data_IF_077620425549
#
_entry.id   IF_077620425549
#
_cell.length_a   1.000
_cell.length_b   1.000
_cell.length_c   1.000
_cell.angle_alpha   90.00
_cell.angle_beta   90.00
_cell.angle_gamma   90.00
#
_symmetry.space_group_name_H-M   'P 1'
#
loop_
_entity.id
_entity.type
_entity.pdbx_description
1 polymer ?
#
# COMPACT_ATOMS: atom_id res chain seq x y z
N UNK A 1 18.52 9.15 26.27
CA UNK A 1 18.94 9.30 25.15
C UNK A 1 20.57 9.02 25.65
N UNK A 2 21.30 9.62 26.69
CA UNK A 2 22.85 9.70 26.80
C UNK A 2 23.45 7.95 27.18
N UNK A 3 22.51 7.31 28.37
CA UNK A 3 23.26 6.27 28.94
C UNK A 3 22.43 5.57 27.90
N UNK A 4 22.14 5.05 26.50
CA UNK A 4 21.34 4.59 25.67
C UNK A 4 22.65 4.66 24.82
N UNK A 5 23.20 5.85 24.18
CA UNK A 5 23.95 5.58 23.22
C UNK A 5 25.65 5.52 23.79
N UNK A 6 25.53 6.15 24.93
CA UNK A 6 26.96 5.02 25.63
C UNK A 6 27.11 4.26 25.67
N UNK A 7 26.13 3.35 25.31
CA UNK A 7 26.36 1.48 24.89
C UNK A 7 26.79 1.34 23.58
N UNK A 8 26.97 2.21 22.25
CA UNK A 8 27.19 1.64 21.82
C UNK A 8 29.30 2.83 21.20
N UNK A 9 29.66 1.27 20.96
CA UNK A 9 30.76 1.69 20.90
C UNK A 9 31.41 2.44 19.41
N UNK A 10 30.60 2.21 18.71
CA UNK A 10 30.49 3.65 17.34
C UNK A 10 30.10 4.41 17.23
N UNK A 11 29.98 5.04 18.53
CA UNK A 11 29.22 6.52 18.46
C UNK A 11 30.01 7.59 18.48
N UNK A 12 29.42 8.77 17.11
CA UNK A 12 30.21 10.04 17.58
C UNK A 12 29.97 10.22 19.10
N UNK A 13 31.27 11.09 19.58
CA UNK A 13 31.28 11.34 20.89
C UNK A 13 29.96 12.59 21.18
N UNK A 14 28.71 12.85 21.51
CA UNK A 14 27.74 13.60 22.00
C UNK A 14 27.04 13.60 23.11
N UNK A 15 26.91 14.94 23.77
CA UNK A 15 26.14 14.86 24.96
C UNK A 15 24.83 15.56 24.14
N UNK A 16 23.40 14.82 24.74
CA UNK A 16 21.96 15.89 24.14
C UNK A 16 22.08 16.05 25.74
N UNK A 17 21.73 17.44 25.52
CA UNK A 17 21.08 17.93 26.91
C UNK A 17 19.83 19.01 26.80
N UNK A 18 18.74 18.91 27.67
CA UNK A 18 18.01 19.86 27.47
C UNK A 18 18.01 21.75 27.23
N UNK A 19 17.44 22.07 26.23
CA UNK A 19 17.43 23.60 26.34
C UNK A 19 16.64 24.39 27.19
N UNK A 20 15.83 23.51 28.11
CA UNK A 20 14.65 24.11 28.92
C UNK A 20 15.62 23.54 30.73
N UNK A 21 15.32 23.99 31.35
CA UNK A 21 15.84 24.32 32.75
C UNK A 21 14.95 23.19 33.24
N UNK A 22 13.52 23.69 33.08
CA UNK A 22 12.27 22.92 33.54
C UNK A 22 12.31 21.01 32.93
N UNK A 23 11.94 20.59 34.18
CA UNK A 23 11.60 18.75 33.85
C UNK A 23 9.99 18.89 33.65
N UNK A 24 9.97 18.45 32.16
CA UNK A 24 8.77 17.90 31.99
C UNK A 24 7.76 17.05 32.55
N UNK A 25 7.17 16.19 31.83
CA UNK A 25 6.34 15.36 32.36
C UNK A 25 7.26 13.75 32.54
N UNK A 26 6.72 12.82 33.74
CA UNK A 26 7.53 11.73 33.56
C UNK A 26 6.99 10.82 31.85
N UNK A 27 7.91 9.75 31.40
CA UNK A 27 7.44 9.38 30.36
C UNK A 27 6.74 7.71 31.02
N UNK A 28 5.42 7.68 30.26
CA UNK A 28 4.75 6.54 30.05
C UNK A 28 4.91 5.62 29.44
N UNK A 29 4.78 4.71 29.83
CA UNK A 29 5.38 3.03 29.05
C UNK A 29 3.91 2.08 28.91
N UNK A 30 3.46 2.07 27.76
CA UNK A 30 1.97 1.07 27.43
C UNK A 30 2.59 0.24 27.35
N UNK A 31 1.96 -1.30 27.33
CA UNK A 31 2.21 -2.24 26.26
C UNK A 31 0.49 -2.41 25.93
N UNK A 32 0.84 -3.33 24.33
CA UNK A 32 -0.60 -3.06 23.71
C UNK A 32 -0.48 -4.84 23.46
N UNK A 33 -1.71 -5.40 23.51
CA UNK A 33 -1.96 -6.70 22.80
C UNK A 33 -1.91 -6.79 21.39
N UNK A 34 -2.20 -5.73 20.51
CA UNK A 34 -2.02 -5.97 19.08
C UNK A 34 -1.59 -4.52 18.79
N UNK A 35 -1.14 -4.43 17.48
CA UNK A 35 -0.88 -2.98 16.60
C UNK A 35 -2.04 -2.33 16.53
N UNK A 36 -3.77 -2.66 16.74
CA UNK A 36 -4.94 -2.17 16.96
C UNK A 36 -5.04 -1.09 17.81
N UNK A 37 -4.17 -2.36 18.64
CA UNK A 37 -4.86 -1.50 20.23
C UNK A 37 -3.83 -0.43 19.98
N UNK A 38 -2.41 -0.51 19.83
CA UNK A 38 -1.59 0.35 19.63
C UNK A 38 -1.96 1.56 19.28
N UNK A 39 -2.47 1.91 18.11
CA UNK A 39 -2.83 2.76 17.92
C UNK A 39 -3.79 3.81 18.07
N UNK A 40 -5.17 2.55 18.58
CA UNK A 40 -5.97 3.17 19.75
C UNK A 40 -5.29 4.29 20.93
N UNK A 41 -4.62 3.63 21.00
CA UNK A 41 -4.12 3.84 22.68
C UNK A 41 -3.43 5.30 22.49
N UNK A 42 -2.53 5.44 21.47
CA UNK A 42 -2.07 6.54 21.29
C UNK A 42 -2.72 7.61 20.72
N UNK A 43 -3.83 7.42 19.83
CA UNK A 43 -4.87 8.40 19.68
C UNK A 43 -5.34 9.09 20.68
N UNK A 44 -6.10 8.13 21.42
CA UNK A 44 -6.95 8.20 22.55
C UNK A 44 -5.90 9.20 23.75
N UNK A 45 -4.46 8.66 23.80
CA UNK A 45 -3.66 9.75 24.04
C UNK A 45 -3.39 11.38 24.04
N UNK A 46 -3.26 11.06 22.57
CA UNK A 46 -3.25 12.53 22.26
C UNK A 46 -4.80 13.22 22.52
N UNK A 47 -5.78 12.48 22.18
CA UNK A 47 -7.54 13.19 22.63
C UNK A 47 -7.39 13.53 24.27
N UNK A 48 -7.10 13.02 24.42
CA UNK A 48 -6.84 13.35 26.74
C UNK A 48 -5.94 14.61 26.65
N UNK A 49 -4.58 14.59 26.05
CA UNK A 49 -3.56 15.54 26.51
C UNK A 49 -4.00 16.84 25.70
N UNK A 50 -5.01 16.67 24.50
CA UNK A 50 -5.23 18.00 23.71
C UNK A 50 -6.14 18.47 24.96
N UNK A 51 -7.34 17.61 25.56
CA UNK A 51 -8.28 18.48 26.33
C UNK A 51 -7.97 18.98 27.73
N UNK A 52 -6.47 18.07 28.13
CA UNK A 52 -5.88 18.83 29.73
C UNK A 52 -5.12 19.95 29.48
N UNK A 53 -4.33 19.96 27.99
CA UNK A 53 -3.69 21.10 28.03
C UNK A 53 -3.57 22.14 27.21
N UNK A 54 -4.97 21.67 26.48
CA UNK A 54 -4.59 22.71 25.76
C UNK A 54 -3.92 23.25 24.27
N UNK A 55 -3.38 21.94 23.80
CA UNK A 55 -2.82 21.45 23.30
C UNK A 55 -3.49 21.88 21.63
N UNK A 56 -2.92 22.27 20.50
CA UNK A 56 -2.82 21.81 19.63
C UNK A 56 -2.62 20.44 18.39
N UNK A 57 -2.72 20.31 17.50
CA UNK A 57 -2.95 18.88 16.86
C UNK A 57 -1.29 18.92 16.33
N UNK A 58 -0.69 20.06 16.27
CA UNK A 58 0.76 20.51 15.53
C UNK A 58 1.94 20.11 16.33
N UNK A 59 1.14 20.34 18.52
CA UNK A 59 2.31 19.84 19.22
C UNK A 59 2.57 18.26 19.24
N UNK A 60 2.09 17.55 18.52
CA UNK A 60 2.00 16.08 18.83
C UNK A 60 2.64 15.96 17.50
N UNK A 61 3.90 14.85 17.93
CA UNK A 61 4.49 13.67 16.98
C UNK A 61 4.23 12.26 17.32
N UNK A 62 3.94 11.41 16.31
CA UNK A 62 3.87 9.89 16.39
C UNK A 62 5.53 9.88 15.84
N UNK A 63 6.56 8.64 16.57
CA UNK A 63 7.38 8.42 15.76
C UNK A 63 7.44 6.92 15.90
N UNK A 64 7.86 6.15 14.54
CA UNK A 64 7.62 4.59 14.15
C UNK A 64 8.76 4.13 13.77
N UNK A 65 9.44 2.99 13.74
CA UNK A 65 10.50 2.46 13.54
C UNK A 65 10.44 2.09 12.30
N UNK A 66 9.68 1.44 11.67
CA UNK A 66 9.44 1.22 9.81
C UNK A 66 8.54 1.85 9.19
N UNK A 67 8.33 1.77 7.98
CA UNK A 67 7.33 2.83 7.56
C UNK A 67 5.92 1.90 7.46
N UNK A 68 6.10 0.35 7.38
CA UNK A 68 4.89 -0.25 7.72
C UNK A 68 3.45 -0.43 8.58
N UNK A 69 4.14 0.60 9.73
CA UNK A 69 3.66 1.01 11.00
C UNK A 69 2.55 2.09 11.20
N UNK A 70 3.26 2.98 10.01
CA UNK A 70 2.16 4.23 9.68
C UNK A 70 0.75 3.56 9.32
N UNK A 71 0.65 2.52 8.85
CA UNK A 71 -0.75 1.93 9.00
C UNK A 71 -1.71 2.08 9.77
N UNK A 72 -1.40 1.80 10.68
CA UNK A 72 -2.24 1.52 12.30
C UNK A 72 -2.75 3.43 12.32
N UNK A 73 -1.20 3.80 12.79
CA UNK A 73 -1.49 5.36 13.24
C UNK A 73 -2.72 5.98 12.39
N UNK A 74 -2.18 5.73 10.87
CA UNK A 74 -3.04 6.80 10.14
C UNK A 74 -4.42 6.22 9.83
N UNK A 75 -5.00 5.04 10.03
CA UNK A 75 -6.59 4.30 10.51
C UNK A 75 -6.70 4.85 11.30
N UNK A 76 -6.06 5.07 12.73
CA UNK A 76 -6.97 5.06 13.88
C UNK A 76 -6.67 6.63 13.71
N UNK A 77 -6.07 6.96 13.56
CA UNK A 77 -6.40 8.80 13.14
C UNK A 77 -7.36 9.22 12.39
N UNK A 78 -7.82 8.70 11.21
CA UNK A 78 -8.75 8.76 10.41
C UNK A 78 -9.72 7.77 11.05
N UNK A 79 -10.22 7.24 11.42
CA UNK A 79 -11.47 6.54 12.31
C UNK A 79 -11.57 7.68 13.27
N UNK A 80 -11.08 8.22 13.66
CA UNK A 80 -11.24 9.47 14.86
C UNK A 80 -11.84 10.96 14.09
N UNK A 81 -11.34 11.21 12.75
CA UNK A 81 -11.46 12.45 11.82
C UNK A 81 -10.09 13.16 12.69
N UNK A 82 -8.51 12.83 12.77
CA UNK A 82 -7.71 13.70 13.19
C UNK A 82 -7.03 14.10 12.25
N UNK A 83 -6.57 15.39 11.54
CA UNK A 83 -5.79 15.97 10.70
C UNK A 83 -4.27 15.27 11.02
N UNK A 84 -3.48 14.63 10.08
CA UNK A 84 -2.42 14.15 10.32
C UNK A 84 -1.37 14.35 9.03
N UNK A 85 -0.08 14.51 9.15
CA UNK A 85 0.75 14.84 8.07
C UNK A 85 1.56 14.09 8.26
N UNK A 86 2.58 12.98 6.97
CA UNK A 86 3.44 12.37 7.46
C UNK A 86 4.60 12.87 6.49
N UNK A 87 5.96 12.94 7.42
CA UNK A 87 7.32 13.25 7.02
C UNK A 87 8.05 12.55 6.56
N UNK A 88 8.77 12.55 5.98
CA UNK A 88 9.82 11.77 5.11
C UNK A 88 9.53 10.69 4.39
N UNK A 89 8.15 10.57 4.21
CA UNK A 89 7.44 9.56 3.00
C UNK A 89 6.29 9.48 2.57
N UNK A 90 5.58 8.88 1.78
CA UNK A 90 4.02 8.85 1.58
C UNK A 90 3.21 8.26 2.56
N UNK A 91 2.22 8.32 2.49
CA UNK A 91 0.75 7.85 3.21
C UNK A 91 1.04 6.57 2.38
N UNK A 92 0.43 5.20 3.60
CA UNK A 92 0.79 3.83 3.14
C UNK A 92 -0.08 3.65 1.96
N UNK A 93 -1.27 4.18 1.96
CA UNK A 93 -1.90 3.56 0.55
C UNK A 93 -1.41 4.81 -0.79
N UNK A 94 -0.56 5.37 -0.36
CA UNK A 94 -0.12 6.11 -1.88
C UNK A 94 1.25 5.34 -2.04
N UNK A 95 1.73 4.53 -1.71
CA UNK A 95 2.94 4.07 -1.79
C UNK A 95 2.51 3.17 -3.16
N UNK A 96 3.95 3.31 -3.88
CA UNK A 96 3.81 2.37 -5.12
C UNK A 96 3.13 1.22 -5.22
N UNK A 97 3.71 0.40 -4.45
CA UNK A 97 3.32 -1.25 -4.72
C UNK A 97 2.26 -1.51 -3.91
N UNK A 98 1.73 -0.55 -3.04
CA UNK A 98 0.53 -0.95 -2.26
C UNK A 98 -0.56 -0.48 -3.53
N UNK A 99 -0.57 0.20 -4.20
CA UNK A 99 -1.34 1.00 -5.27
C UNK A 99 -1.71 0.10 -6.23
N UNK A 100 -0.34 -0.84 -6.63
CA UNK A 100 -0.20 -1.50 -7.70
C UNK A 100 -0.76 -2.82 -7.24
N UNK A 101 -1.28 -3.16 -5.91
CA UNK A 101 -1.85 -4.49 -4.92
C UNK A 101 -3.22 -3.84 -5.82
N UNK A 102 -3.91 -2.86 -4.95
CA UNK A 102 -4.85 -2.30 -4.87
C UNK A 102 -5.69 -2.03 -6.14
N UNK A 103 -4.75 -1.75 -7.15
CA UNK A 103 -5.21 -1.53 -8.40
C UNK A 103 -6.13 -3.04 -9.27
N UNK A 104 -4.72 -4.07 -9.07
CA UNK A 104 -5.77 -5.31 -9.04
C UNK A 104 -6.77 -5.62 -8.34
N UNK A 105 -7.01 -5.75 -7.55
CA UNK A 105 -8.58 -5.49 -6.35
C UNK A 105 -9.57 -5.01 -7.21
N UNK A 106 -8.93 -3.47 -7.78
CA UNK A 106 -9.86 -2.31 -8.26
C UNK A 106 -10.36 -3.22 -9.91
N UNK A 107 -9.35 -3.62 -10.29
CA UNK A 107 -9.62 -4.39 -11.73
C UNK A 107 -10.67 -5.77 -11.88
N UNK A 108 -10.49 -6.50 -10.62
CA UNK A 108 -11.05 -7.91 -10.38
C UNK A 108 -13.03 -7.40 -9.86
N UNK A 109 -13.16 -6.13 -9.07
CA UNK A 109 -13.89 -5.38 -9.07
C UNK A 109 -14.85 -4.84 -10.10
N UNK A 110 -14.18 -4.43 -10.61
CA UNK A 110 -14.49 -3.45 -11.95
C UNK A 110 -13.77 -3.42 -13.30
N UNK A 111 -13.93 -4.97 -14.29
CA UNK A 111 -12.75 -4.85 -15.07
C UNK A 111 -12.95 -3.48 -16.26
N UNK A 112 -13.61 -2.44 -15.95
CA UNK A 112 -13.70 -1.54 -17.00
C UNK A 112 -13.21 0.44 -16.31
N UNK A 113 -12.80 -0.16 -15.18
CA UNK A 113 -11.19 0.49 -14.20
C UNK A 113 -10.29 0.94 -14.92
N UNK A 114 -10.16 2.09 -15.94
CA UNK A 114 -9.21 2.26 -17.07
C UNK A 114 -8.06 2.49 -16.28
N UNK A 115 -7.85 3.09 -15.13
CA UNK A 115 -6.26 3.34 -13.88
C UNK A 115 -6.27 2.35 -14.04
N UNK A 116 -6.95 1.22 -13.33
CA UNK A 116 -6.52 0.24 -13.21
C UNK A 116 -5.84 -0.58 -14.10
N UNK A 117 -6.61 -1.11 -15.08
CA UNK A 117 -6.19 -1.75 -16.18
C UNK A 117 -4.95 -0.94 -16.73
N UNK A 118 -4.78 0.41 -17.14
CA UNK A 118 -3.34 0.60 -17.37
C UNK A 118 -1.97 0.54 -16.56
N UNK A 119 -2.39 0.10 -14.70
CA UNK A 119 -1.60 0.35 -14.31
C UNK A 119 -0.94 -1.34 -14.20
N UNK A 120 -2.02 -2.27 -14.39
CA UNK A 120 -2.14 -3.62 -14.01
C UNK A 120 -1.27 -4.25 -15.27
N UNK A 121 -1.70 -4.09 -16.70
CA UNK A 121 -1.82 -5.16 -17.93
C UNK A 121 -0.23 -5.47 -17.91
N UNK A 122 0.76 -4.51 -17.53
CA UNK A 122 2.26 -4.87 -17.40
C UNK A 122 2.79 -4.65 -16.11
N UNK A 123 2.11 -4.60 -15.60
CA UNK A 123 2.78 -4.58 -14.03
C UNK A 123 2.50 -5.64 -12.82
N UNK A 124 3.08 -7.03 -12.74
CA UNK A 124 5.17 -7.42 -13.21
C UNK A 124 5.06 -7.80 -14.66
N UNK A 125 6.23 -7.27 -15.03
CA UNK A 125 6.24 -7.24 -16.50
C UNK A 125 6.01 -8.21 -16.92
N UNK A 126 4.93 -8.24 -17.95
CA UNK A 126 4.56 -9.49 -19.22
C UNK A 126 4.95 -9.38 -20.62
N UNK A 127 5.35 -8.25 -21.05
CA UNK A 127 5.77 -7.86 -22.21
C UNK A 127 4.96 -7.29 -22.94
N UNK A 128 3.90 -6.46 -22.72
CA UNK A 128 3.01 -5.98 -23.41
C UNK A 128 3.41 -4.22 -23.16
N UNK A 129 3.87 -4.28 -24.15
CA UNK A 129 4.94 -2.79 -24.06
C UNK A 129 4.19 -1.53 -24.74
N UNK A 130 4.66 -0.36 -24.05
CA UNK A 130 3.46 1.01 -24.69
C UNK A 130 2.74 1.01 -25.19
N UNK A 131 3.90 0.59 -26.49
CA UNK A 131 3.12 0.88 -27.87
C UNK A 131 1.89 0.15 -28.07
N UNK A 132 1.85 -1.32 -27.25
CA UNK A 132 0.62 -2.13 -27.27
C UNK A 132 -0.77 -1.19 -26.36
N UNK A 133 -0.60 -0.87 -25.30
CA UNK A 133 -1.46 -0.35 -24.44
C UNK A 133 -2.21 1.25 -25.00
N UNK A 134 -0.55 2.42 -25.84
CA UNK A 134 -1.14 3.08 -26.83
C UNK A 134 -2.44 2.70 -27.78
N UNK A 135 -1.88 1.78 -28.83
CA UNK A 135 -2.75 1.16 -29.36
C UNK A 135 -4.48 0.73 -28.66
N UNK A 136 -4.14 0.01 -27.58
CA UNK A 136 -5.50 -0.48 -26.96
C UNK A 136 -6.20 0.75 -26.59
N UNK A 137 -5.93 1.93 -25.75
CA UNK A 137 -6.48 3.50 -25.66
C UNK A 137 -6.96 3.90 -27.41
N UNK A 138 -6.35 3.95 -28.12
CA UNK A 138 -6.42 4.55 -29.41
C UNK A 138 -8.00 4.00 -29.89
N UNK A 139 -7.52 2.41 -29.77
CA UNK A 139 -8.95 1.74 -30.09
C UNK A 139 -10.03 1.47 -29.68
N UNK A 140 -9.88 2.15 -27.91
CA UNK A 140 -10.91 2.05 -27.24
C UNK A 140 -11.42 3.34 -27.39
N UNK A 141 -10.57 3.97 -27.81
CA UNK A 141 -11.65 5.85 -27.90
C UNK A 141 -12.19 6.09 -29.44
N UNK A 142 -11.66 5.68 -30.14
CA UNK A 142 -12.31 4.92 -31.25
C UNK A 142 -13.64 4.42 -31.51
N UNK A 143 -14.03 3.53 -30.90
CA UNK A 143 -14.98 2.75 -30.82
C UNK A 143 -15.85 2.99 -29.75
N UNK A 144 -15.68 4.20 -28.74
CA UNK A 144 -16.34 4.57 -26.91
C UNK A 144 -16.57 2.72 -26.64
N UNK A 145 -16.07 2.25 -26.60
CA UNK A 145 -16.04 1.01 -25.64
C UNK A 145 -14.36 1.58 -24.35
N UNK A 146 -14.71 0.48 -23.76
CA UNK A 146 -13.94 0.45 -22.46
C UNK A 146 -12.70 -0.61 -22.94
N UNK A 147 -11.44 -0.16 -22.08
CA UNK A 147 -9.90 -0.81 -21.99
C UNK A 147 -9.97 -2.49 -22.39
N UNK A 148 -11.26 -2.95 -21.23
CA UNK A 148 -11.23 -4.24 -21.18
C UNK A 148 -11.65 -4.82 -22.29
N UNK A 149 -12.74 -4.35 -22.57
CA UNK A 149 -13.81 -4.58 -24.19
C UNK A 149 -13.00 -4.84 -25.20
N UNK A 150 -11.91 -3.88 -25.23
CA UNK A 150 -10.97 -4.06 -26.40
C UNK A 150 -9.87 -5.44 -26.32
N UNK A 151 -9.45 -5.85 -24.64
CA UNK A 151 -8.61 -6.73 -24.43
C UNK A 151 -9.33 -7.66 -24.83
N UNK A 152 -10.47 -8.20 -24.47
CA UNK A 152 -11.92 -9.49 -24.79
C UNK A 152 -12.09 -9.48 -26.19
N UNK A 153 -11.86 -8.49 -27.12
CA UNK A 153 -12.32 -8.75 -28.22
C UNK A 153 -11.86 -7.87 -29.44
N UNK A 154 -10.21 -7.66 -29.51
CA UNK A 154 -9.10 -7.46 -29.90
C UNK A 154 -9.39 -7.15 -31.76
N UNK A 155 -9.80 -8.50 -32.24
CA UNK A 155 -10.09 -9.01 -33.31
C UNK A 155 -11.62 -7.97 -34.04
N UNK A 156 -12.57 -7.99 -33.30
CA UNK A 156 -13.63 -7.32 -33.36
C UNK A 156 -13.46 -5.78 -33.89
N UNK A 157 -12.85 -5.00 -32.62
CA UNK A 157 -12.26 -3.76 -32.89
C UNK A 157 -11.26 -3.45 -33.57
N UNK A 158 -10.56 -4.60 -34.33
CA UNK A 158 -9.42 -3.88 -35.09
C UNK A 158 -7.87 -3.55 -34.81
N UNK A 159 -7.71 -4.11 -33.24
CA UNK A 159 -6.56 -3.88 -32.97
C UNK A 159 -5.53 -4.80 -33.64
N UNK A 160 -4.84 -4.24 -34.28
CA UNK A 160 -3.21 -4.94 -34.56
C UNK A 160 -1.96 -5.08 -34.24
N UNK A 161 -2.23 -6.77 -33.22
CA UNK A 161 -1.07 -6.95 -32.84
C UNK A 161 -0.40 -8.58 -33.36
N UNK A 162 0.80 -8.65 -33.25
CA UNK A 162 1.15 -9.70 -33.33
C UNK A 162 0.79 -11.12 -32.57
N UNK A 163 1.22 -12.33 -32.88
CA UNK A 163 0.42 -13.18 -32.39
C UNK A 163 1.44 -13.45 -30.87
N UNK A 164 2.35 -13.07 -30.66
CA UNK A 164 2.97 -12.57 -29.28
C UNK A 164 2.48 -12.21 -28.53
N UNK A 165 2.31 -11.00 -28.50
CA UNK A 165 1.64 -10.14 -28.01
C UNK A 165 0.28 -10.35 -27.77
N UNK A 166 -0.85 -11.02 -28.74
CA UNK A 166 -2.16 -11.43 -28.44
C UNK A 166 -1.79 -12.40 -27.42
N UNK A 167 -1.26 -13.48 -27.24
CA UNK A 167 -1.01 -14.52 -26.43
C UNK A 167 -0.44 -13.83 -24.97
N UNK A 168 -0.04 -12.97 -24.50
CA UNK A 168 0.30 -12.25 -23.79
C UNK A 168 -1.27 -11.60 -23.25
N UNK A 169 -1.55 -10.51 -24.35
CA UNK A 169 -2.60 -10.30 -23.93
C UNK A 169 -4.08 -11.39 -23.18
N UNK A 170 -3.98 -12.22 -24.04
CA UNK A 170 -5.18 -13.59 -23.50
C UNK A 170 -4.27 -13.98 -22.25
N UNK A 171 -2.97 -14.43 -21.35
CA UNK A 171 -2.91 -15.07 -20.62
C UNK A 171 -3.04 -13.83 -19.25
N UNK A 172 -2.98 -12.24 -19.28
CA UNK A 172 -3.46 -11.05 -18.39
C UNK A 172 -4.97 -11.25 -18.31
N UNK A 173 -5.81 -11.32 -19.97
CA UNK A 173 -7.03 -11.13 -19.60
C UNK A 173 -7.77 -12.44 -18.85
N UNK A 174 -7.24 -13.96 -19.12
CA UNK A 174 -7.59 -15.15 -17.92
C UNK A 174 -6.95 -14.98 -16.72
N UNK A 175 -6.04 -14.54 -16.10
CA UNK A 175 -5.50 -14.03 -14.92
C UNK A 175 -6.52 -13.34 -14.15
N UNK A 176 -7.12 -12.48 -14.46
CA UNK A 176 -8.36 -11.28 -14.59
C UNK A 176 -9.52 -12.32 -13.86
N UNK A 177 -10.16 -12.66 -15.31
CA UNK A 177 -11.31 -13.52 -15.11
C UNK A 177 -11.21 -14.66 -14.33
N UNK A 178 -10.28 -15.20 -14.15
CA UNK A 178 -9.96 -16.11 -12.85
C UNK A 178 -9.95 -15.45 -11.60
N UNK A 179 -9.68 -14.76 -11.44
CA UNK A 179 -9.59 -13.62 -10.30
C UNK A 179 -11.22 -13.45 -9.66
N UNK A 180 -11.98 -13.03 -10.99
CA UNK A 180 -13.40 -12.43 -10.68
C UNK A 180 -14.19 -13.56 -10.40
N UNK A 181 -13.83 -15.07 -11.17
CA UNK A 181 -14.70 -16.02 -10.74
C UNK A 181 -14.18 -16.70 -9.34
N UNK A 182 -13.18 -16.59 -8.69
CA UNK A 182 -12.92 -16.73 -7.27
C UNK A 182 -13.80 -15.84 -6.53
N UNK A 183 -13.75 -14.65 -6.86
CA UNK A 183 -14.70 -13.53 -5.90
C UNK A 183 -15.92 -13.98 -5.21
N UNK A 184 -16.66 -14.88 -5.70
CA UNK A 184 -17.68 -15.10 -5.64
C UNK A 184 -17.86 -15.96 -4.38
N UNK A 185 -16.63 -16.58 -4.14
CA UNK A 185 -16.70 -18.22 -3.19
C UNK A 185 -15.71 -17.63 -2.00
N UNK A 186 -14.74 -16.42 -2.16
CA UNK A 186 -13.59 -16.39 -1.18
C UNK A 186 -13.67 -14.94 -0.64
N UNK A 187 -13.36 -14.90 0.89
CA UNK A 187 -13.69 -13.20 1.43
C UNK A 187 -12.20 -12.54 1.00
N UNK A 188 -12.32 -11.37 1.24
CA UNK A 188 -11.31 -10.72 0.73
C UNK A 188 -9.89 -11.02 0.95
N UNK A 189 -9.68 -11.42 2.08
CA UNK A 189 -8.42 -11.64 2.73
C UNK A 189 -7.99 -12.86 1.35
N UNK A 190 -8.64 -13.61 1.29
CA UNK A 190 -8.28 -14.76 0.40
C UNK A 190 -7.84 -14.30 -0.69
N UNK A 191 -8.91 -13.93 -1.58
CA UNK A 191 -8.73 -13.23 -2.49
C UNK A 191 -7.76 -12.33 -2.83
N UNK A 192 -7.24 -11.69 -1.63
CA UNK A 192 -6.34 -10.45 -1.50
C UNK A 192 -5.31 -11.25 -1.75
N UNK A 193 -4.94 -12.46 -0.66
CA UNK A 193 -3.37 -13.57 -1.03
C UNK A 193 -3.95 -14.43 -2.38
N UNK A 194 -4.79 -14.30 -3.06
CA UNK A 194 -4.78 -15.31 -4.22
C UNK A 194 -4.46 -14.48 -5.16
N UNK A 195 -4.78 -12.99 -5.38
CA UNK A 195 -4.29 -11.84 -6.80
C UNK A 195 -2.80 -11.61 -6.23
N UNK A 196 -2.36 -11.45 -4.79
CA UNK A 196 -0.93 -11.22 -4.94
C UNK A 196 0.24 -12.18 -5.26
N UNK A 197 -0.15 -13.63 -4.87
CA UNK A 197 0.55 -14.31 -5.43
C UNK A 197 0.80 -14.79 -7.13
N UNK A 198 -1.03 -14.79 -7.69
CA UNK A 198 -1.00 -15.11 -8.83
C UNK A 198 -0.31 -13.92 -9.71
N UNK A 199 -0.63 -12.83 -9.40
CA UNK A 199 -0.35 -11.94 -10.25
C UNK A 199 0.74 -11.55 -10.49
N UNK A 200 1.80 -12.23 -9.57
CA UNK A 200 3.02 -12.25 -9.45
C UNK A 200 3.94 -10.91 -9.02
N UNK A 201 2.87 -9.97 -8.67
CA UNK A 201 3.67 -8.89 -7.78
C UNK A 201 5.02 -9.45 -6.18
N UNK A 202 4.44 -10.04 -5.38
CA UNK A 202 4.93 -10.46 -4.63
C UNK A 202 7.00 -11.27 -5.38
N UNK A 203 6.31 -12.05 -6.47
CA UNK A 203 7.73 -12.73 -6.71
C UNK A 203 8.47 -11.34 -7.29
N UNK A 204 7.92 -9.95 -7.99
CA UNK A 204 8.73 -9.18 -8.53
C UNK A 204 9.52 -8.57 -7.06
N UNK A 205 8.72 -8.34 -6.19
CA UNK A 205 9.37 -7.81 -5.27
C UNK A 205 10.52 -8.37 -4.37
N UNK A 206 10.13 -9.71 -3.80
CA UNK A 206 11.08 -10.51 -3.44
C UNK A 206 12.30 -10.53 -4.28
N UNK A 207 12.67 -10.15 -5.84
CA UNK A 207 13.91 -9.98 -6.36
C UNK A 207 14.96 -8.80 -5.77
N UNK A 208 13.75 -7.80 -4.99
CA UNK A 208 14.80 -6.63 -4.84
C UNK A 208 15.38 -6.49 -3.30
N UNK A 209 16.35 -7.50 -3.16
CA UNK A 209 17.08 -7.46 -1.74
C UNK A 209 17.72 -6.08 -1.65
N UNK A 210 17.42 -4.93 -2.24
CA UNK A 210 18.00 -3.63 -1.35
C UNK A 210 16.67 -3.54 -0.15
N UNK A 211 17.17 -2.45 0.53
CA UNK A 211 16.27 -1.73 2.10
C UNK A 211 15.48 -1.82 1.27
N UNK A 212 14.73 -0.96 0.06
CA UNK A 212 13.46 -0.13 -0.31
C UNK A 212 13.34 -1.40 -0.61
N UNK A 213 13.56 -2.60 -1.43
CA UNK A 213 12.62 -4.04 -1.76
C UNK A 213 12.43 -4.25 -0.45
N UNK A 214 12.92 -4.66 0.54
CA UNK A 214 11.92 -5.27 1.98
C UNK A 214 11.25 -4.38 2.63
N UNK A 215 11.76 -3.13 2.87
CA UNK A 215 10.53 -2.05 3.04
C UNK A 215 9.03 -2.46 2.26
N UNK A 216 9.43 -2.38 0.42
CA UNK A 216 8.08 -2.95 -0.02
C UNK A 216 7.51 -4.03 0.23
N UNK A 217 7.88 -5.42 0.55
CA UNK A 217 7.82 -6.41 1.01
C UNK A 217 6.90 -6.03 2.30
N UNK A 218 7.60 -5.73 3.21
CA UNK A 218 6.80 -5.03 4.19
C UNK A 218 5.27 -4.62 4.19
N UNK A 219 5.07 -3.82 3.31
CA UNK A 219 4.27 -2.92 2.81
C UNK A 219 3.34 -3.76 2.51
N UNK A 220 3.40 -5.11 1.58
CA UNK A 220 2.56 -5.62 1.07
C UNK A 220 2.30 -6.58 2.22
N UNK A 221 2.53 -6.97 3.17
CA UNK A 221 2.88 -7.93 4.19
C UNK A 221 2.04 -7.29 5.46
N UNK A 222 1.86 -6.03 5.34
CA UNK A 222 1.35 -5.11 6.09
C UNK A 222 -0.55 -4.66 5.48
N UNK A 223 -0.19 -4.65 4.28
CA UNK A 223 -1.51 -4.50 3.95
C UNK A 223 -2.23 -5.83 4.18
N UNK A 224 -1.87 -7.31 3.63
CA UNK A 224 -2.34 -8.98 4.36
C UNK A 224 -3.12 -8.63 5.41
N UNK A 225 -2.14 -8.27 6.42
CA UNK A 225 -2.64 -8.17 8.01
C UNK A 225 -3.88 -7.59 8.03
N UNK A 226 -4.08 -6.22 7.43
CA UNK A 226 -5.16 -5.20 7.51
C UNK A 226 -6.29 -6.10 6.73
N UNK A 227 -6.43 -6.99 5.58
CA UNK A 227 -7.23 -7.17 5.26
C UNK A 227 -7.98 -8.85 5.96
N UNK A 228 -6.49 -9.04 6.67
CA UNK A 228 -7.30 -10.33 7.55
C UNK A 228 -8.04 -9.97 9.05
N UNK A 229 -7.48 -8.31 9.24
CA UNK A 229 -8.27 -8.11 10.71
C UNK A 229 -9.71 -7.48 10.32
N UNK A 230 -9.77 -7.40 8.80
CA UNK A 230 -10.72 -6.75 8.33
C UNK A 230 -12.23 -7.78 8.19
N UNK A 231 -11.49 -9.04 8.11
CA UNK A 231 -12.55 -10.20 7.54
C UNK A 231 -12.76 -11.51 8.94
N UNK A 232 -11.63 -10.89 10.04
CA UNK A 232 -11.84 -11.76 11.54
C UNK A 232 -12.75 -11.01 12.25
#
# INVERSE_FOLDING_TARGET
>A
ANSLIEKNRQQIPKKVVSAKEDKGEPIDVFEAYSDVEEGEIVVNKIIELRRKNDCEYNDFAILYRTNAQSRIFEEALRKRGIPYKIYGGLSFYQRKEIKDVISYFRLVVNPDDEEAFKRTINYPTRGIGKTTIDKIIDVSANNGVSLWTVLCNPFIYGLDVNKGTYAKMQGFRELIESFIADDINKNAYEIGLDIIRRSGIMNEVCQDNSSEGLSRKENIEELVNGMNDFCA
#
